data_IF_441408677779
#
_entry.id   IF_441408677779
#
_cell.length_a   1.000
_cell.length_b   1.000
_cell.length_c   1.000
_cell.angle_alpha   90.00
_cell.angle_beta   90.00
_cell.angle_gamma   90.00
#
_symmetry.space_group_name_H-M   'P 1'
#
loop_
_entity.id
_entity.type
_entity.pdbx_description
1 polymer ?
#
# COMPACT_ATOMS: atom_id res chain seq x y z
N UNK A 1 -24.52 5.59 1.54
CA UNK A 1 -23.92 5.14 2.26
C UNK A 1 -22.58 6.26 2.17
N UNK A 2 -22.46 7.46 3.54
CA UNK A 2 -21.86 8.71 3.40
C UNK A 2 -20.22 7.86 3.70
N UNK A 3 -19.03 8.65 2.82
CA UNK A 3 -18.16 8.00 2.80
C UNK A 3 -17.47 9.20 3.45
N UNK A 4 -16.27 9.38 4.28
CA UNK A 4 -15.96 10.60 4.66
C UNK A 4 -14.47 11.02 3.86
N UNK A 5 -14.68 11.93 3.22
CA UNK A 5 -13.31 12.13 2.34
C UNK A 5 -12.15 12.03 2.83
N UNK A 6 -11.35 11.43 2.16
CA UNK A 6 -10.03 11.17 2.83
C UNK A 6 -8.61 11.23 2.08
N UNK A 7 -9.03 12.93 1.45
CA UNK A 7 -8.07 13.93 0.57
C UNK A 7 -8.07 15.62 1.41
N UNK A 8 -6.77 16.01 1.15
CA UNK A 8 -6.73 17.28 1.92
C UNK A 8 -7.04 18.22 0.28
N UNK A 9 -7.12 17.52 -0.79
CA UNK A 9 -7.09 18.24 -1.98
C UNK A 9 -8.35 17.90 -2.93
N UNK A 10 -9.44 18.41 -3.69
CA UNK A 10 -10.76 18.20 -4.40
C UNK A 10 -10.34 18.42 -5.71
N UNK A 11 -10.90 18.15 -6.42
CA UNK A 11 -10.35 18.88 -8.01
C UNK A 11 -11.77 18.34 -8.82
N UNK A 12 -12.12 19.18 -9.81
CA UNK A 12 -13.60 18.66 -10.97
C UNK A 12 -12.73 17.97 -11.82
N UNK A 13 -13.75 16.73 -12.21
CA UNK A 13 -13.82 15.82 -13.43
C UNK A 13 -12.94 16.23 -14.84
N UNK A 14 -13.77 17.53 -14.69
CA UNK A 14 -13.32 18.73 -15.92
C UNK A 14 -11.91 18.95 -15.76
N UNK A 15 -11.68 19.20 -14.59
CA UNK A 15 -10.08 20.06 -14.62
C UNK A 15 -9.01 19.01 -13.98
N UNK A 16 -9.13 17.52 -14.08
CA UNK A 16 -8.86 16.25 -14.31
C UNK A 16 -8.13 16.45 -15.79
N UNK A 17 -9.52 16.22 -16.86
CA UNK A 17 -9.72 15.35 -17.92
C UNK A 17 -8.37 16.66 -18.93
N UNK A 18 -8.97 17.90 -18.06
CA UNK A 18 -7.76 18.91 -19.07
C UNK A 18 -6.17 18.81 -18.48
N UNK A 19 -6.11 18.63 -18.00
CA UNK A 19 -4.34 18.44 -17.58
C UNK A 19 -4.36 17.36 -16.15
N UNK A 20 -4.08 16.24 -16.19
CA UNK A 20 -3.79 15.14 -15.37
C UNK A 20 -2.56 15.53 -14.78
N UNK A 21 -1.70 16.09 -15.05
CA UNK A 21 -0.36 16.19 -14.14
C UNK A 21 -0.56 17.53 -13.52
N UNK A 22 -1.30 18.14 -13.85
CA UNK A 22 -1.38 20.13 -12.81
C UNK A 22 -2.57 19.13 -11.37
N UNK A 23 -2.51 17.74 -11.33
CA UNK A 23 -3.46 17.45 -10.57
C UNK A 23 -2.48 16.87 -9.60
N UNK A 24 -1.77 16.09 -10.11
CA UNK A 24 -0.44 15.82 -9.42
C UNK A 24 0.00 17.05 -8.78
N UNK A 25 0.77 18.10 -9.59
CA UNK A 25 1.50 18.92 -9.06
C UNK A 25 0.61 19.79 -7.63
N UNK A 26 -0.64 19.93 -8.11
CA UNK A 26 -1.65 20.53 -6.53
C UNK A 26 -1.67 19.79 -5.48
N UNK A 27 -1.58 18.56 -5.75
CA UNK A 27 -1.55 17.14 -4.88
C UNK A 27 -0.51 17.37 -3.84
N UNK A 28 0.55 18.14 -4.25
CA UNK A 28 2.24 18.29 -3.78
C UNK A 28 2.22 16.62 -3.29
N UNK A 29 2.20 16.12 -3.25
CA UNK A 29 2.81 14.42 -3.20
C UNK A 29 1.35 13.65 -2.49
N UNK A 30 0.69 14.30 -2.16
CA UNK A 30 -0.56 13.84 -1.87
C UNK A 30 -1.59 12.85 -2.14
N UNK A 31 -2.55 12.67 -1.51
CA UNK A 31 -3.47 11.95 -2.29
C UNK A 31 -4.42 13.34 -2.89
N UNK A 32 -5.24 13.09 -3.97
CA UNK A 32 -6.14 13.91 -4.64
C UNK A 32 -7.67 13.07 -4.71
N UNK A 33 -8.66 13.75 -4.55
CA UNK A 33 -9.99 13.20 -4.63
C UNK A 33 -10.47 14.02 -5.70
N UNK A 34 -10.89 13.37 -7.00
CA UNK A 34 -11.52 13.73 -8.05
C UNK A 34 -13.17 13.63 -7.88
N UNK A 35 -13.67 14.85 -8.20
CA UNK A 35 -15.40 15.32 -8.32
C UNK A 35 -15.93 15.39 -9.34
N UNK A 36 -17.02 14.05 -9.63
CA UNK A 36 -18.12 14.52 -10.64
C UNK A 36 -19.33 14.55 -10.32
N UNK A 37 -19.81 16.00 -10.99
CA UNK A 37 -21.20 16.53 -10.65
C UNK A 37 -21.06 17.09 -8.93
N UNK A 38 -20.14 17.10 -8.27
CA UNK A 38 -19.98 17.42 -7.15
C UNK A 38 -19.99 15.74 -5.79
N UNK A 39 -19.54 15.36 -6.64
CA UNK A 39 -19.89 14.01 -6.08
C UNK A 39 -18.28 13.42 -6.01
N UNK A 40 -17.75 13.01 -4.81
CA UNK A 40 -16.66 11.74 -4.74
C UNK A 40 -16.78 10.52 -6.17
N UNK A 41 -15.74 10.87 -7.13
CA UNK A 41 -15.70 9.73 -8.18
C UNK A 41 -14.53 8.94 -7.85
N UNK A 42 -13.35 9.51 -7.56
CA UNK A 42 -11.96 8.62 -7.68
C UNK A 42 -10.86 9.35 -6.95
N UNK A 43 -10.41 8.52 -6.11
CA UNK A 43 -8.68 9.33 -5.82
C UNK A 43 -7.51 9.27 -6.97
N UNK A 44 -6.88 10.13 -6.97
CA UNK A 44 -5.33 9.40 -7.60
C UNK A 44 -4.72 9.60 -6.27
N UNK A 45 -4.48 8.64 -6.31
CA UNK A 45 -2.78 8.14 -5.59
C UNK A 45 -1.54 7.96 -6.48
N UNK A 46 -0.86 8.39 -5.45
CA UNK A 46 0.74 8.46 -6.48
C UNK A 46 1.80 7.49 -5.99
N UNK A 47 2.77 6.65 -7.65
CA UNK A 47 2.89 5.43 -7.60
C UNK A 47 3.88 5.13 -6.24
N UNK A 48 4.38 5.86 -5.53
CA UNK A 48 5.22 6.03 -4.38
C UNK A 48 4.42 5.68 -2.68
N UNK A 49 2.97 6.16 -3.04
CA UNK A 49 2.15 6.02 -1.60
C UNK A 49 1.66 5.16 -1.85
N UNK A 50 0.67 4.88 -3.30
CA UNK A 50 -0.06 3.27 -3.62
C UNK A 50 1.44 2.54 -3.08
N UNK A 51 2.61 2.55 -3.40
CA UNK A 51 3.43 1.21 -2.75
C UNK A 51 3.37 1.73 -1.63
N UNK A 52 3.49 2.35 -0.37
CA UNK A 52 3.67 2.46 0.73
C UNK A 52 2.57 1.78 1.66
N UNK A 53 1.32 2.10 1.06
CA UNK A 53 0.10 1.32 1.23
C UNK A 53 -0.24 -0.40 1.44
N UNK A 54 0.51 -0.44 0.04
CA UNK A 54 0.81 -2.51 -0.11
C UNK A 54 1.48 -2.67 0.96
N UNK A 55 2.66 -2.14 0.82
CA UNK A 55 3.78 -2.40 2.04
C UNK A 55 3.32 -2.56 3.65
N UNK A 56 2.55 -0.95 3.80
CA UNK A 56 1.88 -1.22 5.29
C UNK A 56 1.10 -2.57 5.49
N UNK A 57 0.24 -2.60 4.48
CA UNK A 57 -0.72 -4.10 4.58
C UNK A 57 0.00 -5.18 4.41
N UNK A 58 0.59 -5.97 3.75
CA UNK A 58 1.69 -6.95 3.78
C UNK A 58 2.64 -7.10 5.43
N UNK A 59 2.87 -5.81 6.14
CA UNK A 59 3.59 -5.84 7.26
C UNK A 59 1.95 -6.04 8.02
N UNK A 60 0.99 -5.75 8.40
CA UNK A 60 -0.11 -5.62 8.78
C UNK A 60 -0.24 -7.33 8.43
N UNK A 61 -0.17 -8.09 7.54
CA UNK A 61 -0.86 -9.59 7.81
C UNK A 61 0.40 -10.20 8.29
N UNK A 62 1.51 -10.02 8.29
CA UNK A 62 3.38 -10.49 8.68
C UNK A 62 2.68 -10.45 10.25
N UNK A 63 2.47 -9.40 11.20
CA UNK A 63 1.46 -9.04 12.54
C UNK A 63 0.50 -10.17 12.66
N UNK A 64 -0.60 -10.44 11.90
CA UNK A 64 -1.50 -11.13 12.45
C UNK A 64 -1.06 -12.79 12.54
N UNK A 65 0.26 -13.02 11.35
CA UNK A 65 1.07 -14.18 11.18
C UNK A 65 1.27 -14.67 12.52
N UNK A 66 2.50 -13.56 12.77
CA UNK A 66 3.07 -13.03 14.03
C UNK A 66 2.27 -14.33 15.51
N UNK A 67 1.28 -13.37 15.35
CA UNK A 67 0.56 -13.56 17.31
C UNK A 67 -0.15 -15.01 16.62
N UNK A 68 -0.95 -15.47 16.11
CA UNK A 68 -1.54 -16.76 15.11
C UNK A 68 -0.57 -17.55 15.94
N UNK A 69 1.04 -17.16 15.47
CA UNK A 69 2.35 -18.20 16.13
C UNK A 69 2.75 -18.48 17.72
N UNK A 70 2.35 -16.67 17.90
CA UNK A 70 2.99 -16.67 19.05
C UNK A 70 2.42 -17.46 20.35
N UNK A 71 3.68 -17.88 20.96
CA UNK A 71 4.04 -18.91 21.96
C UNK A 71 3.31 -20.69 21.47
N UNK A 72 3.84 -20.61 19.92
CA UNK A 72 3.52 -21.83 19.44
C UNK A 72 4.60 -23.00 19.72
N UNK A 73 5.13 -23.78 19.32
CA UNK A 73 6.03 -25.09 19.76
C UNK A 73 7.66 -24.47 18.88
N UNK A 74 8.17 -24.05 19.78
CA UNK A 74 10.25 -23.55 18.83
C UNK A 74 11.02 -25.21 18.61
N UNK A 75 11.82 -24.74 17.97
CA UNK A 75 12.39 -26.04 17.50
C UNK A 75 14.05 -25.00 17.31
N UNK A 76 14.69 -25.52 18.33
CA UNK A 76 16.22 -25.06 18.28
C UNK A 76 17.16 -25.33 17.10
N UNK A 77 17.56 -24.53 16.62
CA UNK A 77 18.45 -24.81 15.19
C UNK A 77 19.57 -23.81 15.75
N UNK A 78 20.73 -24.01 14.44
CA UNK A 78 22.00 -23.43 14.61
C UNK A 78 21.60 -22.31 13.32
N UNK A 79 22.28 -21.29 13.36
CA UNK A 79 22.06 -20.08 12.02
C UNK A 79 22.97 -20.76 11.10
N UNK A 80 24.23 -21.41 10.92
CA UNK A 80 25.13 -21.82 10.20
C UNK A 80 24.31 -23.09 9.79
N UNK A 81 23.46 -23.92 10.14
CA UNK A 81 22.56 -25.08 9.51
C UNK A 81 21.69 -24.77 8.49
N UNK A 82 20.96 -23.32 8.52
CA UNK A 82 19.82 -22.76 7.72
C UNK A 82 20.24 -22.25 6.66
N UNK A 83 22.02 -21.46 6.76
CA UNK A 83 22.24 -21.14 5.57
C UNK A 83 22.95 -22.26 4.47
N UNK A 84 23.38 -23.32 5.00
CA UNK A 84 23.93 -24.50 3.76
C UNK A 84 22.30 -25.01 3.59
N UNK A 85 21.41 -25.08 3.85
CA UNK A 85 20.46 -25.74 3.10
C UNK A 85 19.95 -24.91 1.83
N UNK A 86 20.29 -23.44 1.97
CA UNK A 86 19.57 -23.12 1.11
C UNK A 86 20.50 -22.87 -0.38
N UNK A 87 21.55 -23.30 -0.57
CA UNK A 87 22.44 -23.94 -1.29
C UNK A 87 22.24 -25.20 -2.04
N UNK A 88 22.03 -26.41 -1.40
CA UNK A 88 21.27 -27.17 -1.94
C UNK A 88 19.90 -27.82 -2.28
N UNK A 89 19.30 -26.66 -2.49
CA UNK A 89 17.77 -26.07 -3.02
C UNK A 89 17.91 -25.62 -4.66
N UNK A 90 18.83 -26.05 -5.46
CA UNK A 90 18.31 -25.81 -6.91
C UNK A 90 19.47 -27.27 -7.10
N UNK A 91 18.65 -27.83 -8.75
CA UNK A 91 17.54 -27.62 -9.60
C UNK A 91 16.51 -28.97 -9.82
N UNK A 92 15.35 -28.29 -9.90
CA UNK A 92 14.78 -28.84 -11.21
C UNK A 92 13.86 -28.03 -11.52
#
# INVERSE_FOLDING_TARGET
MVFPILADVAIPLTDFKRDPMAVVRKGHGETVIVLNRNEPAFYVVLPARYQAMLELIEDLRLVELVYARQGGPTVAVDIEDLIVRKIDKKPL
#
